data_IF_038991044039
#
_entry.id   IF_038991044039
#
_cell.length_a   1.000
_cell.length_b   1.000
_cell.length_c   1.000
_cell.angle_alpha   90.00
_cell.angle_beta   90.00
_cell.angle_gamma   90.00
#
_symmetry.space_group_name_H-M   'P 1'
#
loop_
_entity.id
_entity.type
_entity.pdbx_description
1 polymer ?
#
# COMPACT_ATOMS: atom_id res chain seq x y z
N UNK A 1 -1.86 -6.80 -11.28
CA UNK A 1 -2.88 -6.33 -11.92
C UNK A 1 -2.46 -4.74 -11.14
N UNK A 2 -3.14 -4.61 -10.20
CA UNK A 2 -2.93 -3.29 -9.26
C UNK A 2 -1.64 -2.55 -9.60
N UNK A 3 -0.51 -3.45 -9.77
CA UNK A 3 1.16 -2.84 -10.29
C UNK A 3 1.04 -1.93 -11.22
N UNK A 4 0.18 -2.71 -12.18
CA UNK A 4 0.60 -2.46 -13.40
C UNK A 4 -0.54 -1.13 -13.55
N UNK A 5 -1.79 -0.97 -13.34
CA UNK A 5 -2.13 0.38 -12.82
C UNK A 5 -1.53 1.10 -12.49
N UNK A 6 -1.06 1.10 -10.93
CA UNK A 6 -0.48 2.38 -10.78
C UNK A 6 1.29 2.75 -11.22
N UNK A 7 2.00 1.79 -12.21
CA UNK A 7 2.89 1.99 -12.96
C UNK A 7 2.06 3.19 -14.42
N UNK A 8 1.02 3.07 -14.56
CA UNK A 8 0.53 3.78 -15.97
C UNK A 8 0.25 5.09 -15.53
N UNK A 9 -0.11 5.02 -14.46
CA UNK A 9 0.12 6.72 -14.02
C UNK A 9 0.47 7.74 -14.07
N UNK A 10 2.11 6.81 -14.19
CA UNK A 10 3.81 7.59 -14.59
C UNK A 10 3.60 8.82 -13.32
N UNK A 11 3.60 8.22 -12.49
CA UNK A 11 3.77 9.20 -11.00
C UNK A 11 5.11 9.21 -10.70
N UNK A 12 5.44 10.89 -10.67
CA UNK A 12 7.22 11.00 -10.00
C UNK A 12 7.71 10.09 -8.62
N UNK A 13 6.46 10.11 -7.72
CA UNK A 13 6.36 9.46 -6.40
C UNK A 13 5.70 8.21 -6.16
N UNK A 14 6.03 7.24 -6.39
CA UNK A 14 5.28 5.37 -5.59
C UNK A 14 5.54 5.52 -4.38
N UNK A 15 4.22 4.92 -3.96
CA UNK A 15 4.57 4.47 -2.31
C UNK A 15 3.24 3.13 -2.34
N UNK A 16 3.97 1.82 -1.80
CA UNK A 16 3.49 0.24 -2.26
C UNK A 16 3.86 -0.15 -0.79
N UNK A 17 2.91 -0.80 -0.15
CA UNK A 17 2.83 -0.96 1.18
C UNK A 17 2.76 -2.80 0.85
N UNK A 18 3.75 -3.17 1.37
CA UNK A 18 3.89 -4.79 1.41
C UNK A 18 3.49 -5.34 -0.24
N UNK A 19 3.73 -5.03 -0.84
CA UNK A 19 3.59 -5.25 -2.55
C UNK A 19 4.22 -6.62 -2.98
N UNK A 20 5.17 -7.35 -1.77
CA UNK A 20 5.54 -9.09 -1.94
C UNK A 20 4.92 -9.79 -1.50
N UNK A 21 4.14 -9.31 -0.05
CA UNK A 21 3.29 -9.83 0.85
C UNK A 21 2.09 -11.30 -0.49
N UNK A 22 2.33 -12.42 -0.35
CA UNK A 22 1.65 -13.73 -0.59
C UNK A 22 2.81 -14.00 -1.72
N UNK A 23 3.65 -13.57 -2.17
CA UNK A 23 4.42 -14.02 -3.32
C UNK A 23 5.20 -14.95 -2.69
N UNK A 24 5.81 -16.01 -3.29
CA UNK A 24 7.05 -16.38 -3.60
C UNK A 24 8.36 -16.11 -3.39
N UNK A 25 9.65 -16.82 -3.18
CA UNK A 25 10.55 -15.71 -2.71
C UNK A 25 11.29 -15.17 -4.51
N UNK A 26 10.89 -16.17 -5.13
CA UNK A 26 11.30 -15.89 -7.09
C UNK A 26 10.68 -14.67 -7.52
N UNK A 27 9.16 -14.89 -7.21
CA UNK A 27 8.22 -13.79 -7.68
C UNK A 27 8.48 -12.55 -7.01
N UNK A 28 8.82 -12.72 -5.57
CA UNK A 28 8.92 -11.44 -5.04
C UNK A 28 10.46 -10.49 -5.50
N UNK A 29 11.42 -11.13 -5.85
CA UNK A 29 12.56 -10.81 -6.61
C UNK A 29 12.53 -10.46 -7.73
N UNK A 30 11.62 -10.78 -8.69
CA UNK A 30 11.35 -10.70 -9.91
C UNK A 30 10.70 -9.10 -9.93
N UNK A 31 9.64 -9.08 -9.01
CA UNK A 31 8.46 -7.94 -9.12
C UNK A 31 9.82 -6.97 -8.48
N UNK A 32 10.29 -6.99 -7.71
CA UNK A 32 11.43 -5.97 -6.53
C UNK A 32 12.62 -5.40 -8.21
N UNK A 33 12.90 -6.28 -8.60
CA UNK A 33 13.96 -6.39 -9.92
C UNK A 33 13.33 -5.71 -11.09
N UNK A 34 11.71 -6.19 -11.48
CA UNK A 34 11.48 -4.57 -12.30
C UNK A 34 10.95 -3.59 -12.05
N UNK A 35 10.64 -3.05 -10.46
CA UNK A 35 10.41 -2.01 -9.79
C UNK A 35 11.79 -1.03 -9.91
N UNK A 36 12.85 -1.38 -9.66
CA UNK A 36 14.23 -0.97 -9.88
C UNK A 36 14.46 -0.91 -11.01
N UNK A 37 14.29 -1.64 -12.50
CA UNK A 37 14.37 -1.27 -13.38
C UNK A 37 13.50 -0.28 -14.04
N UNK A 38 12.17 0.13 -13.75
CA UNK A 38 11.63 1.10 -14.21
C UNK A 38 11.77 2.67 -13.27
N UNK A 39 12.18 2.59 -11.70
CA UNK A 39 12.80 3.52 -10.81
C UNK A 39 14.26 3.97 -12.07
N UNK A 40 15.31 2.78 -12.10
CA UNK A 40 16.20 3.20 -12.77
C UNK A 40 15.86 3.93 -14.23
N UNK A 41 14.98 3.69 -15.18
CA UNK A 41 14.54 3.90 -16.55
C UNK A 41 13.60 5.31 -16.67
N UNK A 42 12.78 5.71 -15.39
CA UNK A 42 12.20 6.79 -15.53
C UNK A 42 12.38 7.91 -14.57
N UNK A 43 13.58 7.31 -13.76
CA UNK A 43 13.97 8.59 -12.55
C UNK A 43 12.75 8.71 -11.44
N UNK A 44 11.58 7.98 -11.00
CA UNK A 44 11.04 8.07 -10.10
C UNK A 44 11.79 7.73 -9.36
N UNK A 45 10.94 8.46 -7.81
CA UNK A 45 11.52 7.77 -6.39
C UNK A 45 10.27 6.52 -6.15
N UNK A 46 10.83 5.91 -5.61
CA UNK A 46 9.78 4.43 -5.24
C UNK A 46 9.79 4.24 -3.49
N UNK A 47 9.18 4.18 -2.72
CA UNK A 47 8.90 3.82 -1.52
C UNK A 47 8.37 2.55 -1.17
N UNK A 48 8.78 1.72 -0.58
CA UNK A 48 8.11 0.15 -0.55
C UNK A 48 8.85 -0.16 0.51
N UNK A 49 7.60 -0.76 1.61
CA UNK A 49 7.67 -1.33 2.74
C UNK A 49 8.12 -2.32 2.58
N UNK A 50 8.75 -3.51 3.15
CA UNK A 50 8.90 -4.55 2.58
C UNK A 50 9.31 -5.43 4.18
N UNK A 51 8.75 -6.71 4.40
CA UNK A 51 8.53 -7.54 5.59
C UNK A 51 9.32 -8.33 5.04
N UNK A 52 10.48 -9.34 5.91
CA UNK A 52 11.02 -10.60 6.11
C UNK A 52 11.75 -11.01 4.07
N UNK A 53 12.16 -9.80 3.86
CA UNK A 53 13.00 -10.15 2.45
C UNK A 53 14.18 -10.63 2.27
N UNK A 54 14.37 -11.42 1.88
CA UNK A 54 15.91 -12.07 1.56
C UNK A 54 16.78 -10.99 1.04
N UNK A 55 18.56 -11.21 1.08
CA UNK A 55 18.92 -10.47 1.04
C UNK A 55 19.41 -9.88 -0.57
N UNK A 56 18.93 -10.66 -1.00
CA UNK A 56 18.64 -9.96 -2.68
C UNK A 56 17.99 -9.23 -3.02
N UNK A 57 16.58 -9.17 -2.35
CA UNK A 57 15.86 -7.61 -2.76
C UNK A 57 16.04 -6.55 -1.74
N UNK A 58 17.05 -7.18 -1.11
CA UNK A 58 17.36 -6.09 0.23
C UNK A 58 18.14 -5.13 -0.57
N UNK A 59 19.49 -5.62 -1.31
CA UNK A 59 20.42 -5.04 -2.31
C UNK A 59 19.87 -4.15 -3.53
N UNK A 60 18.95 -4.14 -3.76
CA UNK A 60 18.16 -3.30 -5.15
C UNK A 60 17.69 -2.68 -4.64
N UNK A 61 17.80 -1.81 -3.27
CA UNK A 61 17.19 -0.50 -2.35
C UNK A 61 18.43 0.20 -2.14
N UNK A 62 18.54 1.27 -2.38
CA UNK A 62 19.22 2.53 -2.24
C UNK A 62 19.57 2.75 -0.62
N UNK A 63 18.35 3.35 -0.32
CA UNK A 63 18.54 3.70 0.98
C UNK A 63 17.08 2.87 1.60
N UNK A 64 17.20 2.82 3.22
CA UNK A 64 16.21 2.22 3.75
C UNK A 64 16.30 3.21 5.07
N UNK A 65 15.26 2.77 5.53
CA UNK A 65 14.30 3.43 6.92
C UNK A 65 14.03 2.15 7.99
N UNK A 66 14.60 2.39 9.18
CA UNK A 66 13.86 1.60 9.91
C UNK A 66 13.35 2.20 10.99
N UNK A 67 12.30 2.06 11.49
CA UNK A 67 11.27 2.42 12.33
C UNK A 67 11.01 1.23 13.96
N UNK A 68 11.43 2.36 14.72
CA UNK A 68 10.98 1.31 16.23
C UNK A 68 9.93 2.60 16.88
N UNK A 69 8.79 1.74 17.47
CA UNK A 69 7.95 2.68 17.92
C UNK A 69 7.85 3.76 17.34
N UNK A 70 7.22 4.29 16.31
CA UNK A 70 7.22 5.34 15.61
C UNK A 70 8.28 5.92 15.56
N UNK A 71 9.55 5.78 15.86
CA UNK A 71 10.70 6.80 15.67
C UNK A 71 11.75 5.90 14.70
N UNK A 72 12.26 6.95 14.28
CA UNK A 72 13.30 6.51 13.33
C UNK A 72 14.97 6.47 13.87
N UNK A 73 15.06 5.03 13.77
CA UNK A 73 16.40 4.66 14.83
C UNK A 73 17.41 4.71 13.22
N UNK A 74 17.57 4.35 12.10
CA UNK A 74 17.95 4.55 10.91
C UNK A 74 17.29 5.29 9.46
N UNK A 75 17.88 6.16 9.34
CA UNK A 75 17.81 6.25 7.67
C UNK A 75 19.04 6.65 6.80
N UNK A 76 19.61 5.66 5.96
CA UNK A 76 20.59 6.25 5.04
C UNK A 76 20.77 5.23 3.83
N UNK A 77 22.13 5.18 3.92
CA UNK A 77 22.56 4.56 2.62
C UNK A 77 22.29 2.54 3.07
N UNK A 78 21.47 1.82 2.25
CA UNK A 78 21.33 0.41 2.53
C UNK A 78 22.56 -0.51 3.12
N UNK A 79 23.61 -0.48 2.54
CA UNK A 79 25.46 -0.92 2.59
C UNK A 79 25.93 -0.65 3.51
N UNK A 80 24.85 0.32 4.42
CA UNK A 80 25.83 0.95 5.89
C UNK A 80 24.92 0.26 6.71
N UNK A 81 24.03 0.02 6.84
CA UNK A 81 23.10 -0.15 8.08
C UNK A 81 23.62 -1.19 8.85
N UNK A 82 23.57 -2.49 7.83
CA UNK A 82 24.71 -3.82 9.00
C UNK A 82 25.63 -2.81 9.58
N UNK A 83 26.46 -2.38 9.38
CA UNK A 83 27.96 -2.29 10.05
C UNK A 83 27.77 -1.06 10.97
N UNK A 84 26.73 -0.01 10.48
CA UNK A 84 25.96 0.92 11.84
C UNK A 84 25.44 0.64 13.13
N UNK A 85 24.67 -0.87 12.98
CA UNK A 85 24.18 -1.19 14.43
C UNK A 85 25.05 -2.44 14.74
N UNK A 86 26.03 -2.87 13.62
CA UNK A 86 27.37 -3.76 14.43
C UNK A 86 27.72 -3.26 15.49
N UNK A 87 28.38 -1.67 14.80
CA UNK A 87 29.23 -0.63 15.30
C UNK A 87 28.78 -0.42 16.91
N UNK A 88 27.29 -0.18 17.17
CA UNK A 88 26.41 -0.61 18.36
C UNK A 88 26.46 -1.54 19.29
N UNK A 89 27.32 -2.53 18.93
CA UNK A 89 27.80 -3.77 19.74
C UNK A 89 26.27 -5.00 19.15
N UNK A 90 25.53 -4.73 18.13
CA UNK A 90 24.72 -5.67 17.65
C UNK A 90 24.97 -7.21 16.94
N UNK A 91 25.25 -8.45 16.99
CA UNK A 91 25.46 -9.46 15.87
C UNK A 91 24.48 -10.19 14.80
N UNK A 92 24.46 -10.14 13.53
CA UNK A 92 24.00 -11.08 13.05
C UNK A 92 23.62 -12.09 13.35
N UNK A 93 22.55 -12.72 13.81
CA UNK A 93 22.64 -14.05 13.80
C UNK A 93 23.18 -15.08 12.72
N UNK A 94 23.60 -16.24 13.06
CA UNK A 94 24.03 -17.20 12.25
C UNK A 94 22.73 -17.76 11.36
N UNK A 95 22.98 -17.74 9.59
CA UNK A 95 21.67 -17.56 8.56
C UNK A 95 20.57 -16.75 8.88
N UNK A 96 20.60 -15.69 9.30
CA UNK A 96 19.36 -14.87 8.87
C UNK A 96 19.88 -13.84 7.94
N UNK A 97 18.84 -13.34 7.58
CA UNK A 97 18.51 -12.34 6.45
C UNK A 97 18.79 -10.91 6.84
N UNK A 98 19.61 -9.84 6.36
CA UNK A 98 19.84 -8.53 7.25
C UNK A 98 18.63 -7.86 7.52
N UNK A 99 17.70 -8.36 6.71
CA UNK A 99 16.31 -7.46 6.86
C UNK A 99 15.80 -8.29 8.11
N UNK A 100 16.08 -9.54 8.09
CA UNK A 100 15.74 -9.91 9.72
C UNK A 100 16.37 -9.54 10.81
N UNK A 101 17.89 -9.73 10.66
CA UNK A 101 18.69 -8.74 11.49
C UNK A 101 18.12 -7.13 11.86
N UNK A 102 18.12 -6.65 10.95
CA UNK A 102 17.46 -5.07 11.26
C UNK A 102 15.58 -4.67 11.76
N UNK A 103 15.04 -6.16 11.85
CA UNK A 103 13.81 -6.33 12.76
C UNK A 103 14.15 -6.73 14.05
N UNK A 104 15.37 -7.46 13.97
CA UNK A 104 15.34 -7.94 15.41
C UNK A 104 16.11 -7.15 16.47
N UNK A 105 16.71 -6.41 15.60
CA UNK A 105 17.28 -5.18 16.69
C UNK A 105 16.58 -4.25 16.96
N UNK A 106 15.31 -4.31 16.33
CA UNK A 106 14.07 -3.46 16.99
C UNK A 106 13.13 -4.26 17.96
N UNK A 107 13.67 -5.50 18.28
CA UNK A 107 12.67 -6.30 19.11
C UNK A 107 13.21 -6.55 20.63
N UNK A 108 13.15 -6.08 21.67
CA UNK A 108 14.73 -7.01 22.67
C UNK A 108 14.73 -7.93 23.12
N UNK A 109 13.32 -8.75 22.74
CA UNK A 109 13.65 -10.61 22.60
C UNK A 109 14.71 -10.95 21.84
N UNK A 110 14.78 -10.96 20.68
CA UNK A 110 15.21 -11.26 19.55
C UNK A 110 16.96 -10.32 18.94
N UNK A 111 17.02 -9.53 19.97
CA UNK A 111 18.50 -8.82 19.90
C UNK A 111 19.39 -10.24 20.24
N UNK A 112 20.60 -10.15 19.32
CA UNK A 112 21.61 -10.61 19.33
C UNK A 112 22.72 -9.97 19.46
N UNK A 113 23.09 -9.98 20.66
CA UNK A 113 24.18 -8.68 21.34
C UNK A 113 25.62 -9.21 21.33
N UNK A 114 26.75 -8.44 20.85
CA UNK A 114 28.28 -8.81 21.79
C UNK A 114 28.43 -9.15 22.81
N UNK A 115 29.39 -10.49 23.06
CA UNK A 115 29.57 -10.66 24.45
C UNK A 115 30.52 -9.58 24.90
N UNK A 116 31.13 -8.27 24.19
CA UNK A 116 32.07 -8.09 24.65
C UNK A 116 31.29 -6.27 24.63
N UNK A 117 29.94 -6.13 24.93
CA UNK A 117 29.27 -4.67 24.94
C UNK A 117 27.94 -4.68 25.32
N UNK A 118 28.14 -6.42 26.16
CA UNK A 118 26.76 -6.34 27.33
C UNK A 118 26.84 -5.57 28.02
N UNK A 119 25.56 -4.44 27.78
CA UNK A 119 25.49 -3.42 28.72
C UNK A 119 25.65 -2.10 28.72
N UNK A 120 26.05 -1.61 27.33
CA UNK A 120 26.75 -0.76 26.67
C UNK A 120 25.51 -0.13 25.35
N UNK A 121 24.71 -1.04 25.65
CA UNK A 121 23.69 -1.40 24.52
C UNK A 121 22.30 -0.57 24.49
N UNK A 122 22.06 0.36 23.24
CA UNK A 122 20.71 1.06 23.67
C UNK A 122 19.80 -0.36 23.91
N UNK A 123 18.96 -0.36 24.97
CA UNK A 123 17.52 -0.82 24.89
C UNK A 123 16.44 -0.53 24.26
N UNK A 124 15.98 0.95 24.30
CA UNK A 124 14.60 1.87 23.86
C UNK A 124 14.55 2.28 22.74
N UNK A 125 13.77 2.68 22.43
CA UNK A 125 13.52 3.39 20.60
C UNK A 125 14.00 4.89 20.90
N UNK A 126 13.78 5.14 22.07
CA UNK A 126 14.10 6.42 22.31
C UNK A 126 15.79 6.71 22.56
N UNK A 127 16.43 6.05 23.02
CA UNK A 127 17.79 5.83 22.65
C UNK A 127 18.28 5.48 21.76
N UNK A 128 17.93 4.72 21.03
CA UNK A 128 18.16 4.40 19.41
C UNK A 128 18.13 5.93 18.71
N UNK A 129 16.83 6.23 19.00
CA UNK A 129 16.52 7.34 17.96
C UNK A 129 17.49 8.50 18.20
N UNK A 130 17.87 8.51 19.50
CA UNK A 130 18.86 10.36 20.12
C UNK A 130 20.14 9.85 19.25
N UNK A 131 20.90 7.95 19.58
CA UNK A 131 22.19 7.56 18.85
C UNK A 131 21.87 8.10 17.24
N UNK A 132 21.07 7.85 16.35
CA UNK A 132 20.69 8.15 15.30
C UNK A 132 21.52 9.65 14.59
N UNK A 133 20.54 10.44 15.99
CA UNK A 133 20.38 11.91 15.73
C UNK A 133 21.89 12.48 16.18
N UNK A 134 22.96 11.86 16.65
CA UNK A 134 24.28 11.96 16.98
C UNK A 134 25.01 11.32 15.61
N UNK A 135 24.48 10.60 15.05
CA UNK A 135 25.90 9.88 13.77
C UNK A 135 26.02 10.45 13.03
N UNK A 136 26.78 10.19 11.90
CA UNK A 136 27.62 10.45 10.49
C UNK A 136 27.02 10.01 9.96
N UNK A 137 25.90 9.49 9.85
CA UNK A 137 25.02 8.83 8.84
C UNK A 137 23.74 9.73 8.97
N UNK A 138 23.60 10.00 10.10
CA UNK A 138 22.79 11.23 9.54
C UNK A 138 22.87 12.83 9.74
N UNK A 139 23.99 13.00 10.00
CA UNK A 139 24.98 14.65 10.02
C UNK A 139 25.08 14.36 8.08
N UNK A 140 25.56 13.58 7.61
CA UNK A 140 25.58 13.31 6.18
C UNK A 140 24.01 13.53 5.33
N UNK A 141 23.08 12.81 5.94
CA UNK A 141 21.78 12.98 5.47
C UNK A 141 21.22 14.30 5.56
N UNK A 142 21.29 14.51 6.89
CA UNK A 142 20.60 16.04 6.81
C UNK A 142 21.47 16.84 5.87
N UNK A 143 22.83 16.73 5.22
CA UNK A 143 23.55 17.74 4.83
C UNK A 143 23.17 17.52 3.29
N UNK A 144 22.70 16.36 3.09
CA UNK A 144 22.34 16.35 1.37
C UNK A 144 21.09 17.04 1.25
N UNK A 145 20.44 16.88 2.26
CA UNK A 145 18.95 17.44 2.39
C UNK A 145 18.62 19.20 2.46
N UNK A 146 20.28 19.70 3.28
CA UNK A 146 20.08 21.34 2.86
C UNK A 146 20.68 21.41 1.88
N UNK A 147 21.53 20.71 1.13
CA UNK A 147 22.24 20.98 -0.06
C UNK A 147 21.18 21.40 -1.09
N UNK A 148 20.06 20.56 -1.04
CA UNK A 148 19.11 20.38 -1.61
C UNK A 148 18.08 21.61 -1.37
N UNK A 149 17.59 21.64 -0.14
CA UNK A 149 16.88 22.80 0.37
C UNK A 149 17.17 23.85 0.62
N UNK A 150 18.40 24.46 1.01
CA UNK A 150 18.93 25.73 0.78
C UNK A 150 19.32 26.24 -0.49
N UNK A 151 19.45 25.42 -1.38
CA UNK A 151 19.68 26.00 -2.96
C UNK A 151 18.04 26.30 -3.87
N UNK A 152 17.70 27.34 -2.95
CA UNK A 152 16.52 27.97 -3.67
C UNK A 152 16.33 27.82 -5.58
N UNK A 153 17.36 28.40 -6.01
CA UNK A 153 17.00 28.01 -7.79
C UNK A 153 17.13 26.83 -8.15
N UNK A 154 17.82 25.86 -7.73
CA UNK A 154 18.02 24.15 -7.54
C UNK A 154 16.78 23.89 -7.51
N UNK A 155 15.72 24.26 -6.93
CA UNK A 155 14.19 23.88 -6.05
C UNK A 155 13.39 24.40 -6.79
N UNK A 156 13.68 25.64 -7.51
CA UNK A 156 12.76 26.34 -8.42
C UNK A 156 12.96 25.70 -9.63
N UNK A 157 14.33 25.21 -10.56
CA UNK A 157 14.41 24.61 -11.41
C UNK A 157 13.43 22.85 -11.23
N UNK A 158 14.03 22.22 -10.20
CA UNK A 158 13.17 21.06 -10.32
C UNK A 158 11.88 21.20 -10.24
N UNK A 159 11.27 22.58 -9.56
CA UNK A 159 9.94 22.58 -9.58
C UNK A 159 9.07 22.46 -10.83
N UNK A 160 9.69 23.61 -11.40
CA UNK A 160 9.44 23.87 -13.11
C UNK A 160 9.41 22.24 -13.73
N UNK A 161 10.56 21.65 -13.60
CA UNK A 161 10.49 19.87 -14.59
C UNK A 161 9.56 19.73 -14.10
N UNK A 162 9.24 19.02 -12.72
CA UNK A 162 8.08 18.69 -12.41
C UNK A 162 6.37 18.98 -13.08
N UNK A 163 6.81 20.33 -12.70
CA UNK A 163 5.48 21.20 -12.94
C UNK A 163 5.24 20.67 -14.97
N UNK A 164 6.28 20.56 -15.45
CA UNK A 164 5.98 20.63 -17.02
C UNK A 164 5.97 19.16 -17.51
N UNK A 165 6.16 18.37 -16.99
CA UNK A 165 5.93 17.09 -16.94
C UNK A 165 4.84 16.66 -16.86
N UNK A 166 4.05 17.20 -15.23
CA UNK A 166 2.86 16.70 -15.36
C UNK A 166 2.00 17.69 -16.19
N UNK A 167 2.21 18.91 -16.83
CA UNK A 167 1.80 19.24 -17.95
C UNK A 167 1.56 18.71 -19.14
N UNK A 168 2.60 18.09 -19.70
CA UNK A 168 2.92 16.94 -20.17
C UNK A 168 1.68 15.70 -20.37
N UNK A 169 1.92 15.28 -18.97
CA UNK A 169 0.97 13.95 -18.87
C UNK A 169 -0.88 14.12 -18.83
N UNK A 170 -1.36 15.26 -18.82
CA UNK A 170 -2.44 16.09 -18.49
C UNK A 170 -2.96 15.61 -19.69
N UNK A 171 -4.05 15.40 -19.84
CA UNK A 171 -5.09 15.29 -21.45
C UNK A 171 -5.61 17.11 -21.44
N UNK A 172 -5.54 17.61 -22.54
CA UNK A 172 -6.06 18.69 -22.82
C UNK A 172 -7.26 18.75 -22.71
N UNK A 173 -7.96 17.86 -22.23
CA UNK A 173 -9.38 18.51 -21.54
C UNK A 173 -9.24 18.28 -19.94
N UNK A 174 -8.84 17.92 -19.71
CA UNK A 174 -8.34 17.83 -17.55
C UNK A 174 -8.52 19.21 -17.53
N UNK A 175 -9.29 18.95 -16.46
CA UNK A 175 -9.02 21.15 -15.26
C UNK A 175 -7.72 21.19 -15.11
N UNK A 176 -7.20 22.42 -15.47
CA UNK A 176 -5.82 22.90 -15.70
C UNK A 176 -5.56 22.88 -13.84
N UNK A 177 -6.34 23.01 -12.89
CA UNK A 177 -6.27 23.76 -11.29
C UNK A 177 -6.76 21.75 -10.73
N UNK A 178 -6.81 20.58 -11.50
CA UNK A 178 -7.68 19.80 -10.73
C UNK A 178 -6.36 18.12 -10.47
N UNK A 179 -6.08 17.60 -9.87
CA UNK A 179 -4.94 16.72 -9.29
C UNK A 179 -5.11 15.59 -10.76
N UNK A 180 -5.86 15.34 -11.18
CA UNK A 180 -6.26 14.27 -11.94
C UNK A 180 -5.66 14.75 -13.59
N UNK A 181 -5.34 13.65 -14.11
CA UNK A 181 -4.51 13.86 -15.74
C UNK A 181 -5.69 13.35 -16.48
N UNK A 182 -6.65 13.24 -16.50
CA UNK A 182 -7.74 12.52 -17.02
C UNK A 182 -9.43 13.60 -16.81
N UNK A 183 -9.81 13.87 -17.93
CA UNK A 183 -11.37 14.11 -17.61
C UNK A 183 -12.20 13.28 -17.29
N UNK A 184 -13.27 14.35 -16.21
CA UNK A 184 -14.46 13.44 -15.38
C UNK A 184 -15.14 12.19 -15.77
N UNK A 185 -15.13 12.52 -17.19
CA UNK A 185 -16.11 11.66 -17.65
C UNK A 185 -15.35 10.64 -18.57
N UNK A 186 -14.60 10.55 -19.00
CA UNK A 186 -13.18 9.76 -19.23
C UNK A 186 -12.80 8.10 -17.82
N UNK A 187 -13.11 9.03 -16.78
CA UNK A 187 -12.49 8.39 -15.36
C UNK A 187 -14.09 7.72 -15.04
N UNK A 188 -15.52 8.59 -15.03
CA UNK A 188 -16.96 7.67 -14.94
C UNK A 188 -16.65 6.51 -16.06
N UNK A 189 -16.77 6.54 -17.52
CA UNK A 189 -16.82 5.77 -18.03
C UNK A 189 -15.92 4.18 -18.49
N UNK A 190 -14.42 5.14 -17.80
CA UNK A 190 -13.28 3.96 -17.56
C UNK A 190 -13.85 2.87 -15.91
N UNK A 191 -14.17 3.63 -15.13
CA UNK A 191 -14.64 2.90 -14.04
C UNK A 191 -15.94 2.20 -14.38
N UNK A 192 -17.21 2.22 -15.10
CA UNK A 192 -18.23 1.96 -15.40
C UNK A 192 -17.81 0.59 -16.25
N UNK A 193 -16.40 0.67 -17.14
CA UNK A 193 -16.44 -0.46 -17.89
C UNK A 193 -15.83 -0.92 -17.01
N UNK A 194 -14.87 -1.14 -16.56
CA UNK A 194 -14.48 -2.12 -15.82
C UNK A 194 -15.06 -2.73 -14.63
N UNK A 195 -16.19 -2.16 -13.85
CA UNK A 195 -17.40 -2.66 -12.88
C UNK A 195 -18.27 -3.66 -13.59
N UNK A 196 -18.65 -2.81 -14.78
CA UNK A 196 -18.84 -3.74 -15.70
C UNK A 196 -18.73 -5.31 -16.07
N UNK A 197 -17.45 -5.32 -16.65
CA UNK A 197 -15.94 -6.30 -16.88
C UNK A 197 -16.33 -7.20 -15.39
N UNK A 198 -15.97 -6.84 -14.37
CA UNK A 198 -15.95 -7.69 -13.24
C UNK A 198 -17.18 -8.69 -12.89
N UNK A 199 -18.45 -7.87 -13.10
CA UNK A 199 -19.51 -8.12 -12.53
C UNK A 199 -19.88 -9.14 -13.50
N UNK A 200 -19.48 -9.28 -14.85
CA UNK A 200 -19.68 -9.96 -15.90
C UNK A 200 -19.01 -11.48 -15.80
N UNK A 201 -17.52 -11.17 -15.78
CA UNK A 201 -16.59 -12.14 -15.43
C UNK A 201 -17.43 -13.07 -14.12
N UNK A 202 -17.91 -12.99 -13.42
CA UNK A 202 -18.81 -13.22 -11.92
C UNK A 202 -20.00 -14.07 -12.39
N UNK A 203 -19.92 -14.94 -13.16
CA UNK A 203 -21.22 -15.39 -13.59
C UNK A 203 -22.18 -15.97 -12.41
N UNK A 204 -20.97 -16.79 -11.43
CA UNK A 204 -21.87 -17.56 -10.88
C UNK A 204 -22.56 -16.31 -9.24
N UNK A 205 -22.06 -14.94 -9.18
CA UNK A 205 -22.55 -14.01 -8.19
C UNK A 205 -23.68 -13.71 -9.19
N UNK A 206 -24.03 -13.43 -10.40
CA UNK A 206 -24.72 -13.15 -11.38
C UNK A 206 -25.76 -13.88 -11.18
N UNK A 207 -25.40 -15.31 -11.44
CA UNK A 207 -26.76 -16.38 -11.46
C UNK A 207 -27.50 -16.60 -10.17
N UNK A 208 -26.89 -15.87 -8.69
CA UNK A 208 -27.33 -16.15 -7.63
C UNK A 208 -28.05 -14.78 -7.64
N UNK A 209 -27.84 -13.90 -7.75
CA UNK A 209 -28.80 -12.66 -7.28
C UNK A 209 -30.23 -12.37 -8.27
N UNK A 210 -29.57 -12.89 -9.80
CA UNK A 210 -30.86 -12.67 -10.49
C UNK A 210 -32.03 -13.69 -10.32
N UNK A 211 -31.21 -15.00 -10.00
CA UNK A 211 -32.21 -16.24 -10.15
C UNK A 211 -32.86 -16.30 -8.78
N UNK A 212 -32.13 -15.64 -7.72
CA UNK A 212 -32.77 -15.26 -6.28
C UNK A 212 -33.90 -14.40 -6.53
N UNK A 213 -33.45 -13.37 -7.02
CA UNK A 213 -34.91 -12.15 -7.44
C UNK A 213 -35.70 -13.00 -7.80
N UNK A 214 -35.71 -13.89 -9.03
CA UNK A 214 -36.88 -14.27 -10.20
C UNK A 214 -37.60 -15.36 -8.93
N UNK A 215 -36.87 -15.90 -8.05
CA UNK A 215 -37.35 -17.53 -7.73
C UNK A 215 -38.63 -16.85 -6.66
N UNK A 216 -37.83 -15.22 -5.72
CA UNK A 216 -38.51 -14.67 -4.71
C UNK A 216 -39.64 -13.90 -5.13
N UNK A 217 -39.61 -13.17 -6.34
CA UNK A 217 -40.61 -12.93 -7.26
C UNK A 217 -41.62 -13.74 -7.52
N UNK A 218 -41.28 -14.76 -7.96
CA UNK A 218 -42.43 -15.89 -8.17
C UNK A 218 -43.28 -16.40 -7.39
N UNK A 219 -42.28 -16.82 -6.20
CA UNK A 219 -42.97 -16.94 -4.53
C UNK A 219 -44.08 -15.82 -3.85
N UNK A 220 -43.48 -15.08 -4.28
CA UNK A 220 -44.51 -13.33 -3.90
C UNK A 220 -45.53 -13.65 -4.86
N UNK A 221 -45.35 -13.37 -6.14
CA UNK A 221 -46.57 -13.43 -7.26
C UNK A 221 -47.43 -14.84 -6.84
N UNK A 222 -47.02 -16.16 -6.74
CA UNK A 222 -48.20 -17.05 -6.19
C UNK A 222 -48.87 -16.97 -5.11
N UNK A 223 -48.51 -16.31 -3.89
CA UNK A 223 -49.31 -15.90 -2.78
C UNK A 223 -49.99 -14.81 -3.00
N UNK A 224 -49.85 -13.42 -4.01
CA UNK A 224 -51.01 -13.01 -4.03
C UNK A 224 -51.70 -12.84 -5.52
N UNK A 225 -51.67 -14.39 -6.41
CA UNK A 225 -52.14 -14.44 -7.58
C UNK A 225 -53.93 -15.04 -7.14
N UNK A 226 -54.57 -14.65 -7.85
CA UNK A 226 -56.14 -14.35 -7.55
C UNK A 226 -56.72 -13.59 -6.25
N UNK A 227 -55.96 -13.27 -5.74
CA UNK A 227 -56.63 -12.20 -4.63
C UNK A 227 -57.40 -11.15 -5.70
N UNK A 228 -58.85 -11.29 -4.55
CA UNK A 228 -59.96 -9.98 -5.00
C UNK A 228 -59.24 -8.91 -4.30
N UNK A 229 -59.34 -7.91 -5.19
CA UNK A 229 -58.81 -6.66 -4.75
C UNK A 229 -59.92 -5.81 -3.79
N UNK A 230 -60.52 -6.38 -2.97
CA UNK A 230 -61.53 -5.82 -1.89
C UNK A 230 -60.80 -6.32 -0.59
N UNK A 231 -60.78 -5.52 0.38
CA UNK A 231 -60.43 -5.52 1.87
C UNK A 231 -60.70 -6.71 2.33
N UNK A 232 -62.11 -7.60 1.87
CA UNK A 232 -62.28 -8.91 2.64
C UNK A 232 -61.07 -10.22 1.68
N UNK A 233 -60.35 -10.06 0.44
CA UNK A 233 -59.38 -10.62 -0.14
C UNK A 233 -58.47 -10.70 0.88
N UNK A 234 -57.99 -9.50 1.39
CA UNK A 234 -56.92 -9.17 1.71
C UNK A 234 -57.02 -9.69 3.32
N UNK A 235 -57.68 -9.61 3.29
CA UNK A 235 -57.87 -10.37 5.10
C UNK A 235 -57.93 -12.03 4.92
N UNK A 236 -58.66 -12.79 3.67
CA UNK A 236 -57.74 -14.67 3.55
C UNK A 236 -57.29 -14.48 3.78
N UNK A 237 -55.91 -13.49 2.49
CA UNK A 237 -54.57 -14.25 2.46
C UNK A 237 -53.67 -14.81 3.18
N UNK A 238 -53.13 -15.80 3.54
CA UNK A 238 -52.69 -16.56 4.17
C UNK A 238 -51.54 -15.96 5.18
N UNK A 239 -51.02 -15.59 4.77
CA UNK A 239 -50.06 -14.01 5.18
C UNK A 239 -50.39 -12.88 6.09
N UNK A 240 -51.51 -12.70 6.20
CA UNK A 240 -51.92 -11.79 6.93
C UNK A 240 -52.90 -12.31 8.23
N UNK A 241 -53.41 -13.82 8.13
CA UNK A 241 -54.09 -13.60 9.30
C UNK A 241 -53.29 -14.60 10.10
N UNK A 242 -52.32 -13.97 10.64
CA UNK A 242 -51.46 -14.25 12.07
C UNK A 242 -51.16 -13.07 13.00
N UNK A 243 -51.47 -11.83 12.49
CA UNK A 243 -51.63 -10.60 13.12
C UNK A 243 -52.79 -9.86 13.43
N UNK A 244 -54.11 -10.65 13.41
CA UNK A 244 -55.40 -10.03 13.63
C UNK A 244 -55.84 -11.19 14.46
N UNK A 245 -55.58 -12.22 14.77
CA UNK A 245 -55.76 -13.56 15.85
C UNK A 245 -55.40 -13.68 17.11
N UNK A 246 -54.37 -12.05 17.14
CA UNK A 246 -53.61 -12.24 18.63
C UNK A 246 -54.45 -10.60 19.09
N UNK A 247 -55.67 -9.99 18.71
CA UNK A 247 -55.56 -8.59 18.46
C UNK A 247 -57.22 -8.46 19.69
N UNK A 248 -57.57 -9.92 19.48
CA UNK A 248 -58.98 -10.04 20.34
C UNK A 248 -58.15 -10.81 21.74
#
# INVERSE_FOLDING_TARGET
MTLAEALVNRAPVYAFDQPTRGLDASTALEYTQAMRTITDFTKNTCFISVYQAGNQIYELFDKILVIAAGRCIYWGPMKEAQGYFEDMGFKVSPGSNLSDFLTAVTVSTERVIADEKKGDVPNTPEEFAALFKRSDVHARMMKEFEEVTGNESLLQERTEDFKENVRIEKAKRAGKKGPYTTTLWTQVLSATRRQYALTWNDKASLAIKYGGCTAQSVILGSLFYMLDGTVSGMRTSPGLRTDYQKAE
#
